data_IF_540425056119
#
_entry.id   IF_540425056119
#
_cell.length_a   1.000
_cell.length_b   1.000
_cell.length_c   1.000
_cell.angle_alpha   90.00
_cell.angle_beta   90.00
_cell.angle_gamma   90.00
#
_symmetry.space_group_name_H-M   'P 1'
#
loop_
_entity.id
_entity.type
_entity.pdbx_description
1 polymer ?
#
# COMPACT_ATOMS: atom_id res chain seq x y z
N UNK A 1 -47.32 65.72 -16.32
CA UNK A 1 -45.90 64.98 -15.35
C UNK A 1 -45.33 66.36 -14.73
N UNK A 2 -45.31 65.61 -13.53
CA UNK A 2 -44.98 66.39 -12.30
C UNK A 2 -43.57 66.56 -12.42
N UNK A 3 -42.96 67.67 -12.26
CA UNK A 3 -41.34 67.96 -12.41
C UNK A 3 -40.59 67.10 -11.14
N UNK A 4 -41.06 67.50 -9.81
CA UNK A 4 -41.00 66.64 -8.55
C UNK A 4 -41.01 65.42 -8.78
N UNK A 5 -41.47 64.49 -9.62
CA UNK A 5 -41.52 62.97 -10.05
C UNK A 5 -40.48 63.06 -11.06
N UNK A 6 -39.79 63.72 -12.14
CA UNK A 6 -38.56 63.37 -12.64
C UNK A 6 -37.60 63.64 -11.84
N UNK A 7 -37.40 64.65 -11.55
CA UNK A 7 -36.30 64.78 -10.40
C UNK A 7 -35.85 63.75 -9.51
N UNK A 8 -36.94 63.16 -8.70
CA UNK A 8 -36.64 61.78 -7.85
C UNK A 8 -36.01 61.38 -8.65
N UNK A 9 -36.79 60.23 -9.27
CA UNK A 9 -36.22 59.63 -10.81
C UNK A 9 -34.76 59.38 -11.38
N UNK A 10 -34.43 60.67 -11.99
CA UNK A 10 -33.08 61.10 -11.85
C UNK A 10 -32.25 61.11 -10.74
N UNK A 11 -32.34 61.58 -9.37
CA UNK A 11 -31.73 60.93 -8.23
C UNK A 11 -31.51 59.45 -8.25
N UNK A 12 -32.39 58.75 -8.34
CA UNK A 12 -32.46 57.24 -8.32
C UNK A 12 -31.50 56.69 -9.19
N UNK A 13 -31.83 56.73 -10.39
CA UNK A 13 -30.79 56.65 -11.38
C UNK A 13 -29.36 57.02 -11.24
N UNK A 14 -29.23 58.20 -10.67
CA UNK A 14 -27.68 58.70 -10.86
C UNK A 14 -26.69 57.92 -9.74
N UNK A 15 -27.83 57.09 -8.57
CA UNK A 15 -27.26 56.82 -7.41
C UNK A 15 -27.42 55.01 -7.89
N UNK A 16 -27.93 54.53 -9.15
CA UNK A 16 -27.81 53.15 -9.43
C UNK A 16 -26.85 53.12 -10.36
N UNK A 17 -26.28 53.81 -11.03
CA UNK A 17 -25.13 54.67 -12.16
C UNK A 17 -23.98 54.67 -11.16
N UNK A 18 -23.75 55.18 -10.08
CA UNK A 18 -22.81 55.41 -8.96
C UNK A 18 -22.46 53.84 -8.07
N UNK A 19 -23.47 53.40 -7.79
CA UNK A 19 -23.67 51.85 -7.66
C UNK A 19 -22.85 50.68 -8.55
N UNK A 20 -23.41 50.90 -9.77
CA UNK A 20 -22.70 50.11 -11.07
C UNK A 20 -21.37 50.24 -11.11
N UNK A 21 -20.72 52.12 -11.41
CA UNK A 21 -19.67 52.28 -11.73
C UNK A 21 -18.28 51.83 -10.40
N UNK A 22 -19.15 51.72 -8.81
CA UNK A 22 -18.31 51.38 -7.84
C UNK A 22 -17.97 49.55 -7.71
N UNK A 23 -19.06 49.11 -8.25
CA UNK A 23 -19.14 47.37 -8.76
C UNK A 23 -17.76 47.07 -9.96
N UNK A 24 -18.31 47.97 -10.90
CA UNK A 24 -17.04 47.81 -11.92
C UNK A 24 -15.39 47.97 -11.35
N UNK A 25 -15.64 49.21 -10.50
CA UNK A 25 -14.46 49.52 -10.11
C UNK A 25 -13.73 48.38 -8.81
N UNK A 26 -14.62 47.54 -8.40
CA UNK A 26 -14.04 46.97 -7.33
C UNK A 26 -14.15 45.42 -8.04
N UNK A 27 -14.32 44.96 -9.58
CA UNK A 27 -14.37 44.54 -10.21
C UNK A 27 -12.77 44.04 -10.91
N UNK A 28 -12.36 45.49 -11.47
CA UNK A 28 -11.25 46.06 -11.88
C UNK A 28 -10.19 45.57 -10.76
N UNK A 29 -10.15 46.11 -9.46
CA UNK A 29 -9.73 46.08 -8.44
C UNK A 29 -9.02 44.55 -8.32
N UNK A 30 -10.25 43.76 -8.26
CA UNK A 30 -9.84 42.22 -8.08
C UNK A 30 -9.07 41.53 -8.94
N UNK A 31 -9.11 41.79 -10.44
CA UNK A 31 -8.68 41.52 -11.35
C UNK A 31 -7.53 41.95 -11.48
N UNK A 32 -7.06 43.12 -11.35
CA UNK A 32 -5.60 43.50 -10.94
C UNK A 32 -4.81 43.21 -10.07
N UNK A 33 -5.20 42.79 -8.74
CA UNK A 33 -4.70 42.00 -7.81
C UNK A 33 -4.33 40.43 -8.12
N UNK A 34 -5.62 40.06 -8.69
CA UNK A 34 -5.66 38.56 -9.19
C UNK A 34 -4.37 38.41 -10.61
N UNK A 35 -4.25 39.14 -11.32
CA UNK A 35 -2.88 39.50 -12.45
C UNK A 35 -1.58 39.54 -11.49
N UNK A 36 -1.65 40.40 -10.85
CA UNK A 36 -0.55 40.89 -10.26
C UNK A 36 0.43 39.56 -9.24
N UNK A 37 -0.52 39.06 -8.27
CA UNK A 37 -0.45 37.66 -7.62
C UNK A 37 0.03 36.68 -8.99
N UNK A 38 -0.56 36.50 -9.66
CA UNK A 38 -0.09 35.53 -10.98
C UNK A 38 1.07 35.61 -11.24
N UNK A 39 1.61 37.00 -11.84
CA UNK A 39 2.68 37.14 -12.24
C UNK A 39 4.26 37.26 -10.84
N UNK A 40 3.64 37.99 -10.26
CA UNK A 40 4.57 37.71 -8.89
C UNK A 40 4.82 36.31 -8.38
N UNK A 41 3.89 35.28 -8.04
CA UNK A 41 3.48 33.83 -8.51
C UNK A 41 4.91 33.56 -9.35
N UNK A 42 4.53 33.80 -10.64
CA UNK A 42 4.70 32.94 -11.59
C UNK A 42 6.80 33.40 -11.76
N UNK A 43 6.97 34.54 -11.30
CA UNK A 43 8.29 34.92 -11.10
C UNK A 43 8.89 34.77 -10.62
N UNK A 44 8.52 34.29 -9.29
CA UNK A 44 8.92 33.79 -7.90
C UNK A 44 9.61 31.98 -8.16
N UNK A 45 8.31 31.19 -8.84
CA UNK A 45 8.55 29.75 -9.14
C UNK A 45 9.59 29.82 -10.04
N UNK A 46 9.83 30.92 -11.40
CA UNK A 46 10.81 30.72 -12.32
C UNK A 46 12.02 30.91 -11.21
N UNK A 47 12.21 31.55 -10.14
CA UNK A 47 13.71 32.19 -9.60
C UNK A 47 13.36 30.57 -8.71
N UNK A 48 12.66 30.02 -8.32
CA UNK A 48 12.76 28.81 -7.92
C UNK A 48 13.44 27.82 -8.39
N UNK A 49 12.83 27.44 -9.68
CA UNK A 49 13.40 26.60 -10.55
C UNK A 49 14.70 26.61 -11.36
N UNK A 50 15.06 28.33 -10.94
CA UNK A 50 16.62 28.03 -11.45
C UNK A 50 17.45 27.50 -10.54
N UNK A 51 17.20 28.86 -9.31
CA UNK A 51 18.48 28.23 -8.44
C UNK A 51 18.14 26.84 -7.69
N UNK A 52 17.28 26.20 -7.92
CA UNK A 52 17.29 25.01 -7.36
C UNK A 52 17.30 23.73 -8.32
N UNK A 53 17.96 24.08 -9.95
CA UNK A 53 18.40 23.17 -10.71
C UNK A 53 19.39 22.70 -10.54
N UNK A 54 19.35 21.27 -11.30
CA UNK A 54 20.89 20.35 -11.13
C UNK A 54 22.36 21.21 -11.61
N UNK A 55 22.28 22.24 -12.08
CA UNK A 55 23.49 22.88 -12.78
C UNK A 55 23.89 23.89 -11.01
N UNK A 56 23.19 24.30 -10.54
CA UNK A 56 23.39 24.87 -9.20
C UNK A 56 24.44 24.39 -8.16
N UNK A 57 25.42 25.16 -8.21
CA UNK A 57 26.62 24.58 -6.52
C UNK A 57 25.99 24.68 -5.27
N UNK A 58 25.85 23.08 -5.00
CA UNK A 58 25.06 22.67 -3.27
C UNK A 58 25.79 23.48 -2.14
N UNK A 59 26.68 23.91 -2.66
CA UNK A 59 27.44 24.29 -1.24
C UNK A 59 27.09 26.08 -0.85
N UNK A 60 26.62 26.89 -2.41
CA UNK A 60 25.64 28.55 -1.64
C UNK A 60 24.37 28.30 -1.23
N UNK A 61 23.52 27.16 -0.88
CA UNK A 61 22.20 27.24 -0.49
C UNK A 61 22.00 27.46 0.66
N UNK A 62 21.39 28.40 1.30
CA UNK A 62 20.89 28.51 2.63
C UNK A 62 20.29 27.85 3.16
N UNK A 63 19.84 26.91 4.71
CA UNK A 63 18.88 25.34 5.06
C UNK A 63 17.65 27.01 5.21
N UNK A 64 17.59 28.36 6.03
CA UNK A 64 16.71 29.07 6.17
C UNK A 64 16.16 29.11 4.41
N UNK A 65 16.94 29.81 3.48
CA UNK A 65 16.26 29.78 2.51
C UNK A 65 15.32 28.79 1.98
N UNK A 66 15.99 27.54 2.11
CA UNK A 66 15.11 26.20 1.88
C UNK A 66 14.07 25.99 2.17
N UNK A 67 14.18 26.31 4.17
CA UNK A 67 12.90 26.23 4.45
C UNK A 67 11.76 27.65 4.12
N UNK A 68 11.97 28.92 4.03
CA UNK A 68 11.67 29.72 3.18
C UNK A 68 11.29 29.26 1.59
N UNK A 69 11.36 28.81 0.84
CA UNK A 69 11.00 28.36 -0.47
C UNK A 69 10.17 27.52 -0.62
N UNK A 70 10.32 26.43 0.61
CA UNK A 70 9.45 25.21 0.49
C UNK A 70 8.00 25.48 1.18
N UNK A 71 7.92 26.10 2.08
CA UNK A 71 6.75 27.02 3.01
C UNK A 71 6.16 27.72 1.94
N UNK A 72 6.72 28.16 0.64
CA UNK A 72 5.97 29.25 0.20
C UNK A 72 5.37 28.34 -0.85
N UNK A 73 6.16 27.40 -1.27
CA UNK A 73 5.22 26.40 -2.38
C UNK A 73 4.41 25.58 -1.92
N UNK A 74 4.07 25.08 -0.75
CA UNK A 74 3.50 24.13 0.21
C UNK A 74 2.07 25.44 0.32
N UNK A 75 2.23 26.45 0.77
CA UNK A 75 1.28 27.73 1.05
C UNK A 75 0.38 27.90 -0.78
N UNK A 76 1.40 27.95 -1.72
CA UNK A 76 0.82 27.68 -2.87
C UNK A 76 -0.19 26.79 -3.48
N UNK A 77 0.41 25.22 -3.19
CA UNK A 77 -0.29 24.34 -3.37
C UNK A 77 -1.32 24.23 -2.26
N UNK A 78 -1.80 24.76 -1.82
CA UNK A 78 -3.09 24.78 -1.24
C UNK A 78 -4.55 25.73 -1.35
N UNK A 79 -3.71 26.65 -1.99
CA UNK A 79 -4.64 27.69 -3.19
C UNK A 79 -4.56 26.95 -4.31
N UNK A 80 -6.17 26.74 -4.39
CA UNK A 80 -6.62 25.83 -5.32
C UNK A 80 -6.57 26.71 -6.93
N UNK A 81 -5.87 26.34 -7.99
CA UNK A 81 -6.34 27.05 -9.17
C UNK A 81 -4.80 28.05 -9.28
N UNK A 82 -4.08 27.93 -8.84
CA UNK A 82 -3.01 28.87 -9.01
C UNK A 82 -1.55 28.25 -10.19
N UNK A 83 -0.76 26.74 -9.75
CA UNK A 83 0.59 26.47 -10.37
C UNK A 83 0.59 24.81 -9.58
N UNK A 84 0.46 23.62 -10.66
CA UNK A 84 0.63 22.05 -10.25
C UNK A 84 2.16 22.71 -9.46
N UNK A 85 2.55 22.64 -8.17
CA UNK A 85 3.74 22.86 -7.14
C UNK A 85 4.21 21.59 -7.38
N UNK A 86 3.78 20.43 -7.93
CA UNK A 86 4.46 19.26 -6.93
C UNK A 86 5.95 18.81 -7.60
N UNK A 87 6.22 19.29 -8.89
CA UNK A 87 7.48 19.76 -9.60
C UNK A 87 8.33 20.36 -8.91
N UNK A 88 7.86 21.55 -8.49
CA UNK A 88 8.84 22.65 -7.70
C UNK A 88 8.89 21.57 -6.47
N UNK A 89 8.13 21.53 -5.40
CA UNK A 89 8.31 20.57 -4.15
C UNK A 89 9.83 19.31 -4.53
N UNK A 90 9.46 18.84 -5.18
CA UNK A 90 10.42 17.46 -5.53
C UNK A 90 11.70 18.35 -5.67
N UNK A 91 12.31 19.16 -6.63
CA UNK A 91 13.27 20.40 -6.81
C UNK A 91 14.04 20.51 -5.70
N UNK A 92 13.14 21.19 -4.71
CA UNK A 92 13.67 21.74 -3.46
C UNK A 92 13.73 20.39 -2.75
N UNK A 93 13.20 19.49 -2.62
CA UNK A 93 13.66 18.33 -1.58
C UNK A 93 14.95 17.40 -2.04
N UNK A 94 15.22 17.48 -3.02
CA UNK A 94 16.48 16.80 -3.39
C UNK A 94 17.82 17.55 -3.19
N UNK A 95 17.85 18.69 -2.96
CA UNK A 95 18.59 19.69 -2.32
C UNK A 95 18.53 19.56 -0.68
N UNK A 96 17.26 19.77 -0.43
CA UNK A 96 17.42 19.09 1.58
C UNK A 96 17.62 18.15 1.56
N UNK A 97 17.51 16.95 0.87
CA UNK A 97 18.34 15.46 1.04
C UNK A 97 19.68 16.01 0.93
N UNK A 98 19.99 16.30 -0.35
CA UNK A 98 21.98 16.84 -0.07
C UNK A 98 22.30 17.45 0.82
N UNK A 99 21.74 18.71 1.34
CA UNK A 99 21.77 19.29 2.55
C UNK A 99 22.17 18.36 3.59
N UNK A 100 21.61 17.31 3.99
CA UNK A 100 22.08 16.64 5.06
C UNK A 100 23.27 15.69 5.47
N UNK A 101 24.01 15.73 3.68
CA UNK A 101 25.56 15.34 3.91
C UNK A 101 25.97 16.20 3.99
N UNK A 102 26.18 17.66 4.70
CA UNK A 102 27.07 18.99 4.61
C UNK A 102 26.99 18.81 6.70
N UNK A 103 28.26 19.22 6.53
CA UNK A 103 28.46 19.05 8.09
C UNK A 103 28.37 20.86 8.50
N UNK A 104 28.19 21.67 7.73
CA UNK A 104 27.76 23.17 8.10
C UNK A 104 26.48 23.34 8.66
N UNK A 105 26.04 24.10 9.58
CA UNK A 105 25.13 24.37 10.25
C UNK A 105 23.98 25.07 9.23
N UNK A 106 24.58 26.18 8.81
CA UNK A 106 23.91 27.16 7.82
C UNK A 106 24.13 26.52 6.70
N UNK A 107 24.05 25.66 6.02
CA UNK A 107 23.75 24.48 4.77
C UNK A 107 22.80 23.70 4.92
N UNK A 108 23.47 22.90 6.16
CA UNK A 108 22.31 21.54 6.31
C UNK A 108 21.10 22.41 6.73
N UNK A 109 20.01 21.58 6.25
CA UNK A 109 18.32 21.34 6.44
C UNK A 109 18.58 20.88 8.36
N UNK A 110 19.21 19.69 8.52
CA UNK A 110 19.26 19.45 10.07
C UNK A 110 19.61 20.49 11.06
N UNK A 111 20.31 21.79 10.45
CA UNK A 111 21.02 23.01 11.29
C UNK A 111 19.40 23.59 11.61
N UNK A 112 18.52 23.37 10.92
CA UNK A 112 17.53 23.87 11.46
C UNK A 112 16.75 23.90 12.61
N UNK A 113 16.97 22.52 12.66
CA UNK A 113 16.66 21.95 14.41
C UNK A 113 17.84 22.37 15.62
N UNK A 114 18.61 22.55 15.20
CA UNK A 114 19.61 22.95 16.40
C UNK A 114 19.35 24.40 16.55
N UNK A 115 18.45 25.47 15.71
CA UNK A 115 18.24 26.48 16.18
C UNK A 115 17.07 27.14 16.73
N UNK A 116 17.30 27.70 17.78
CA UNK A 116 15.53 28.01 18.88
C UNK A 116 15.00 28.73 18.11
N UNK A 117 15.13 29.54 17.01
CA UNK A 117 14.10 30.40 16.04
C UNK A 117 13.26 29.24 15.04
N UNK A 118 14.32 28.49 14.65
CA UNK A 118 13.49 28.22 13.20
C UNK A 118 13.45 26.71 14.13
N UNK A 119 13.53 25.85 15.01
CA UNK A 119 13.04 24.74 15.05
C UNK A 119 11.80 24.51 14.69
N UNK A 120 10.71 25.35 15.31
CA UNK A 120 9.34 25.67 15.17
C UNK A 120 8.45 25.37 14.18
N UNK A 121 9.07 26.43 13.05
CA UNK A 121 8.89 26.70 12.01
C UNK A 121 9.32 25.37 10.81
N UNK A 122 10.54 25.33 10.89
CA UNK A 122 10.99 23.68 10.51
C UNK A 122 10.18 22.86 10.69
N UNK A 123 9.99 22.51 12.22
CA UNK A 123 8.97 21.01 12.46
C UNK A 123 7.59 21.05 11.91
N UNK A 124 7.19 22.35 11.66
CA UNK A 124 5.32 22.24 11.28
C UNK A 124 5.81 22.25 9.92
N UNK A 125 6.98 22.61 9.10
CA UNK A 125 7.04 22.55 7.29
C UNK A 125 7.71 20.82 7.24
N UNK A 126 7.90 20.50 7.47
CA UNK A 126 8.29 18.91 7.60
C UNK A 126 7.00 18.28 8.18
N UNK A 127 5.98 18.53 8.83
CA UNK A 127 5.02 17.54 9.16
C UNK A 127 3.74 18.16 8.00
N UNK A 128 3.60 19.73 7.64
CA UNK A 128 2.90 19.70 6.17
C UNK A 128 3.86 18.88 5.10
N UNK A 129 4.95 18.75 5.04
CA UNK A 129 5.17 17.48 4.14
C UNK A 129 5.16 16.46 3.94
N UNK A 130 5.15 15.93 4.94
CA UNK A 130 5.31 14.38 5.31
C UNK A 130 3.72 14.22 4.61
N UNK A 131 2.51 15.07 5.07
CA UNK A 131 1.29 15.13 4.53
C UNK A 131 1.08 15.30 2.96
N UNK A 132 1.69 16.29 2.85
CA UNK A 132 1.84 16.03 1.03
C UNK A 132 2.09 15.47 0.08
N UNK A 133 3.33 14.78 0.89
CA UNK A 133 4.29 14.08 -0.11
C UNK A 133 3.57 13.01 -0.01
N UNK A 134 3.10 11.90 1.08
CA UNK A 134 2.14 10.98 0.84
C UNK A 134 0.78 10.68 0.04
N UNK A 135 0.24 12.26 -0.28
CA UNK A 135 -0.81 12.89 -1.19
C UNK A 135 -0.42 12.86 -2.72
N UNK A 136 0.68 12.73 -2.70
CA UNK A 136 1.39 13.52 -4.12
C UNK A 136 1.61 11.94 -4.34
N UNK A 137 2.17 11.08 -3.49
CA UNK A 137 2.65 9.39 -3.84
C UNK A 137 1.13 8.51 -4.66
N UNK A 138 -0.01 9.24 -3.92
CA UNK A 138 -1.15 8.36 -4.21
C UNK A 138 -1.12 8.74 -5.44
N UNK A 139 -1.62 10.20 -5.76
CA UNK A 139 -1.96 10.69 -6.98
C UNK A 139 -0.96 10.38 -8.14
N UNK A 140 0.21 10.16 -7.94
CA UNK A 140 0.99 9.85 -9.03
C UNK A 140 0.55 8.66 -9.63
N UNK A 141 1.08 8.34 -11.28
CA UNK A 141 0.62 7.78 -12.50
C UNK A 141 1.90 6.27 -12.44
N UNK A 142 1.43 5.47 -11.80
CA UNK A 142 3.17 4.65 -12.47
C UNK A 142 3.57 4.33 -13.91
N UNK A 143 3.21 4.70 -14.64
CA UNK A 143 3.25 4.04 -16.14
C UNK A 143 4.18 5.22 -16.27
N UNK A 144 5.19 5.97 -16.48
CA UNK A 144 5.59 7.44 -16.49
C UNK A 144 6.75 6.95 -15.87
N UNK A 145 8.15 7.05 -16.78
CA UNK A 145 9.83 6.77 -16.29
C UNK A 145 10.55 7.95 -15.34
N UNK A 146 9.67 9.12 -15.54
CA UNK A 146 10.07 10.44 -14.79
C UNK A 146 9.54 10.11 -13.22
N UNK A 147 8.30 9.57 -12.65
CA UNK A 147 7.44 9.00 -11.59
C UNK A 147 7.95 8.10 -11.17
N UNK A 148 9.53 7.65 -11.78
CA UNK A 148 10.18 6.65 -10.46
C UNK A 148 11.11 7.08 -9.81
N UNK A 149 12.13 7.80 -10.48
CA UNK A 149 12.82 9.21 -10.03
C UNK A 149 11.96 9.98 -8.83
N UNK A 150 10.86 10.20 -8.92
CA UNK A 150 10.51 11.17 -8.12
C UNK A 150 9.88 10.56 -7.41
N UNK A 151 8.85 9.68 -7.54
CA UNK A 151 8.98 8.25 -5.94
C UNK A 151 9.86 8.06 -4.96
N UNK A 152 11.00 7.62 -6.04
CA UNK A 152 12.61 7.48 -5.19
C UNK A 152 12.83 8.59 -4.59
N UNK A 153 12.55 10.14 -5.01
CA UNK A 153 13.33 11.51 -4.52
C UNK A 153 11.93 11.72 -3.05
N UNK A 154 10.84 11.26 -3.39
CA UNK A 154 9.66 11.68 -2.17
C UNK A 154 9.85 10.58 -0.97
N UNK A 155 10.06 9.61 -1.33
CA UNK A 155 9.81 8.21 -0.36
C UNK A 155 11.58 8.85 0.44
N UNK A 156 12.84 8.96 -0.24
CA UNK A 156 14.22 9.07 0.44
C UNK A 156 14.13 10.12 1.56
N UNK A 157 12.91 11.16 0.93
CA UNK A 157 12.71 12.06 2.09
C UNK A 157 12.05 11.71 2.93
N UNK A 158 11.10 10.99 3.23
CA UNK A 158 10.32 10.98 3.98
C UNK A 158 11.07 9.66 5.31
N UNK A 159 12.15 8.70 4.66
CA UNK A 159 13.45 7.64 5.09
C UNK A 159 14.33 8.85 6.02
N UNK A 160 14.79 9.86 5.44
CA UNK A 160 15.90 10.70 5.85
C UNK A 160 15.46 11.75 7.23
N UNK A 161 14.21 11.79 7.18
CA UNK A 161 13.49 12.35 8.43
C UNK A 161 12.48 11.58 9.40
N UNK A 162 12.28 10.18 8.96
CA UNK A 162 12.11 8.93 10.27
C UNK A 162 13.36 9.15 10.97
N UNK A 163 14.53 8.92 10.49
CA UNK A 163 15.73 8.81 11.27
C UNK A 163 16.84 9.91 11.15
N UNK A 164 17.45 10.56 12.32
CA UNK A 164 18.41 11.10 12.61
C UNK A 164 19.87 10.28 12.47
N UNK A 165 20.22 9.48 12.09
CA UNK A 165 21.35 8.81 12.05
C UNK A 165 21.98 8.48 10.70
N UNK A 166 21.64 9.66 9.89
CA UNK A 166 22.30 9.93 8.37
C UNK A 166 22.67 11.13 8.33
N UNK A 167 22.01 11.57 9.33
CA UNK A 167 22.91 13.11 9.09
C UNK A 167 23.84 13.44 9.33
N UNK A 168 24.93 13.93 8.66
CA UNK A 168 26.53 13.98 8.64
C UNK A 168 26.54 15.12 10.45
N UNK A 169 26.01 16.21 9.71
CA UNK A 169 26.36 17.40 11.36
C UNK A 169 25.60 16.75 12.71
N UNK A 170 25.33 16.13 13.00
CA UNK A 170 24.79 14.93 14.15
C UNK A 170 25.30 13.73 14.55
N UNK A 171 25.20 13.01 13.37
CA UNK A 171 26.23 11.37 13.10
C UNK A 171 26.93 11.20 14.65
N UNK A 172 27.72 12.00 15.06
CA UNK A 172 28.71 11.92 15.87
C UNK A 172 28.11 11.82 17.27
N UNK A 173 26.89 12.86 17.35
CA UNK A 173 26.21 13.20 18.52
C UNK A 173 25.22 12.66 19.22
N UNK A 174 24.86 11.13 20.17
CA UNK A 174 24.02 10.68 20.21
C UNK A 174 23.02 11.18 21.32
N UNK A 175 23.21 12.10 22.07
CA UNK A 175 22.58 12.83 22.62
C UNK A 175 21.63 13.89 22.23
N UNK A 176 22.19 14.14 21.17
CA UNK A 176 21.17 15.10 19.51
C UNK A 176 20.52 14.09 19.04
N UNK A 177 20.95 13.04 18.55
CA UNK A 177 20.45 12.41 17.87
C UNK A 177 19.11 12.08 18.36
N UNK A 178 19.01 11.70 19.87
CA UNK A 178 18.00 10.98 20.80
C UNK A 178 17.15 12.41 20.63
N UNK A 179 17.35 13.27 20.95
CA UNK A 179 16.51 14.60 21.72
C UNK A 179 15.63 15.16 19.98
N UNK A 180 16.73 14.67 18.98
CA UNK A 180 15.46 15.11 17.69
C UNK A 180 15.17 13.61 17.43
N UNK A 181 15.46 12.17 17.89
CA UNK A 181 14.72 11.51 17.48
C UNK A 181 13.32 11.44 18.27
N UNK A 182 13.13 12.28 19.22
CA UNK A 182 11.88 12.38 20.00
C UNK A 182 10.88 13.19 19.37
N UNK A 183 11.58 13.91 18.34
CA UNK A 183 10.79 15.57 17.68
C UNK A 183 9.95 14.57 16.55
N UNK A 184 10.68 13.45 15.70
CA UNK A 184 10.47 12.76 14.82
C UNK A 184 9.45 11.42 14.73
N UNK A 185 9.51 10.98 15.99
CA UNK A 185 8.76 9.95 16.24
C UNK A 185 6.70 10.39 16.15
N UNK A 186 6.38 11.55 16.24
CA UNK A 186 5.10 12.07 16.10
C UNK A 186 4.79 11.89 14.33
N UNK A 187 5.99 11.97 13.75
CA UNK A 187 6.35 12.32 12.40
C UNK A 187 5.92 10.74 11.87
N UNK A 188 6.46 9.51 12.46
CA UNK A 188 6.55 8.52 11.64
C UNK A 188 5.11 8.00 12.66
N UNK A 189 4.58 8.35 13.46
CA UNK A 189 2.92 8.10 13.90
C UNK A 189 1.81 8.70 12.80
N UNK A 190 2.27 9.62 11.90
CA UNK A 190 1.57 10.36 10.96
C UNK A 190 1.21 9.58 9.63
N UNK A 191 2.23 8.18 9.25
CA UNK A 191 2.05 7.48 8.55
C UNK A 191 1.35 6.33 8.65
N UNK A 192 0.76 6.12 9.56
CA UNK A 192 -0.39 5.28 10.40
C UNK A 192 -1.65 5.76 10.52
N UNK A 193 -1.85 6.98 10.81
CA UNK A 193 -3.25 7.55 9.96
C UNK A 193 -4.25 7.74 9.28
N UNK A 194 -5.21 7.19 9.26
CA UNK A 194 -6.32 6.68 8.56
C UNK A 194 -6.08 6.89 6.81
N UNK A 195 -6.22 8.34 6.62
CA UNK A 195 -5.47 8.82 5.49
C UNK A 195 -4.34 8.99 4.63
N UNK A 196 -3.53 9.41 5.19
CA UNK A 196 -2.03 8.97 4.87
C UNK A 196 -1.46 7.59 4.56
N UNK A 197 -2.26 6.93 5.88
CA UNK A 197 -1.87 5.11 5.65
C UNK A 197 -2.77 4.30 3.95
N UNK A 198 -4.12 5.11 3.61
CA UNK A 198 -4.71 4.74 2.66
C UNK A 198 -4.20 5.42 1.49
N UNK A 199 -3.66 6.49 1.84
CA UNK A 199 -2.48 7.42 0.11
C UNK A 199 -1.26 6.20 0.11
N UNK A 200 -0.97 5.85 1.11
CA UNK A 200 0.72 5.06 0.60
C UNK A 200 0.03 3.79 0.41
N UNK A 201 -0.95 3.07 1.05
CA UNK A 201 -1.14 1.44 0.03
C UNK A 201 -2.05 2.31 -1.26
N UNK A 202 -2.71 2.97 -1.60
CA UNK A 202 -2.99 3.26 -2.98
C UNK A 202 -1.47 3.46 -4.23
N UNK A 203 -0.69 3.58 -3.26
CA UNK A 203 0.43 4.11 -3.88
C UNK A 203 1.28 2.81 -4.35
N UNK A 204 1.45 2.51 -3.32
CA UNK A 204 2.06 0.83 -3.50
C UNK A 204 0.80 -0.55 -4.33
N UNK A 205 0.05 -0.21 -4.38
CA UNK A 205 -1.27 -0.99 -5.06
C UNK A 205 -0.74 -0.96 -6.73
N UNK A 206 -1.16 0.73 -6.98
CA UNK A 206 -1.18 1.30 -8.43
C UNK A 206 0.56 1.08 -8.86
N UNK A 207 1.36 1.56 -7.59
CA UNK A 207 2.96 0.67 -8.73
C UNK A 207 2.77 -0.76 -8.92
N UNK A 208 2.55 -1.21 -8.27
CA UNK A 208 2.68 -2.91 -8.43
C UNK A 208 1.80 -3.86 -9.23
N UNK A 209 0.62 -3.11 -9.61
CA UNK A 209 -0.71 -4.02 -10.05
C UNK A 209 -0.51 -4.02 -11.68
N UNK A 210 0.37 -2.75 -12.21
CA UNK A 210 0.48 -2.05 -13.54
C UNK A 210 1.17 -3.73 -14.09
N UNK A 211 1.40 -3.56 -15.74
CA UNK A 211 1.85 -4.51 -16.63
C UNK A 211 2.89 -4.68 -16.20
N UNK A 212 3.98 -3.56 -15.95
CA UNK A 212 5.36 -3.86 -15.76
C UNK A 212 5.60 -2.72 -14.19
N UNK A 213 6.06 -3.47 -13.66
CA UNK A 213 6.38 -2.69 -11.89
C UNK A 213 7.01 -1.38 -12.30
N UNK A 214 6.27 -0.03 -11.75
CA UNK A 214 6.79 1.13 -12.12
C UNK A 214 7.79 1.56 -10.79
N UNK A 215 7.39 1.17 -9.91
CA UNK A 215 7.98 1.62 -8.37
C UNK A 215 9.73 0.34 -8.44
N UNK A 216 10.60 1.21 -8.21
CA UNK A 216 11.50 0.55 -7.83
C UNK A 216 12.12 -0.16 -6.61
N UNK A 217 12.14 -1.88 -6.39
CA UNK A 217 12.68 -3.15 -5.02
C UNK A 217 12.49 -2.17 -3.44
N UNK A 218 13.60 -0.83 -4.31
CA UNK A 218 14.08 -0.08 -2.81
C UNK A 218 13.33 0.91 -2.84
N UNK A 219 12.28 1.58 -2.99
CA UNK A 219 11.60 2.18 -2.93
C UNK A 219 10.05 1.42 -1.97
N UNK A 220 9.47 0.37 -2.78
CA UNK A 220 8.74 -0.79 -1.72
C UNK A 220 9.20 -0.89 -0.45
N UNK A 221 10.38 -1.25 -0.06
CA UNK A 221 11.17 -2.06 0.84
C UNK A 221 11.08 -0.42 1.86
N UNK A 222 11.58 0.38 1.24
CA UNK A 222 11.83 1.98 2.34
C UNK A 222 10.48 2.26 2.53
N UNK A 223 9.56 2.43 1.68
CA UNK A 223 7.70 2.45 2.36
C UNK A 223 7.80 1.20 3.51
N UNK A 224 7.65 0.31 3.03
CA UNK A 224 7.66 -0.98 4.18
C UNK A 224 8.46 -0.57 5.34
N UNK A 225 9.46 -0.08 4.83
CA UNK A 225 10.50 -0.22 6.40
C UNK A 225 9.76 1.21 7.35
N UNK A 226 9.18 2.31 7.20
CA UNK A 226 9.09 3.36 7.39
C UNK A 226 7.18 3.05 7.93
N UNK A 227 6.66 2.01 7.79
CA UNK A 227 5.57 1.44 7.77
C UNK A 227 5.77 0.43 9.09
N UNK A 228 6.35 -0.02 8.71
CA UNK A 228 6.77 -1.61 10.05
C UNK A 228 7.71 -1.00 11.12
N UNK A 229 8.04 0.43 10.66
CA UNK A 229 8.32 1.29 12.12
C UNK A 229 7.39 1.73 12.93
N UNK A 230 6.37 2.62 12.58
CA UNK A 230 5.59 2.97 13.24
C UNK A 230 4.74 1.96 13.63
N UNK A 231 4.24 0.93 12.83
CA UNK A 231 3.64 -0.68 14.11
C UNK A 231 4.42 -0.32 14.98
N UNK A 232 5.90 -0.80 15.18
CA UNK A 232 6.61 -1.07 16.20
C UNK A 232 6.40 0.16 17.26
N UNK A 233 5.84 1.45 16.86
CA UNK A 233 6.02 2.37 17.59
C UNK A 233 4.49 2.35 18.42
N UNK A 234 3.28 1.97 17.26
CA UNK A 234 2.20 2.21 17.93
C UNK A 234 1.82 0.45 18.90
N UNK A 235 2.73 -0.31 18.16
CA UNK A 235 3.03 -1.88 19.18
C UNK A 235 2.07 -2.60 18.59
N UNK A 236 2.78 -3.82 18.60
CA UNK A 236 2.30 -5.04 17.52
C UNK A 236 1.53 -5.85 18.50
N UNK A 237 0.80 -5.42 19.44
CA UNK A 237 -0.11 -6.27 19.69
C UNK A 237 -1.06 -5.58 19.74
N UNK A 238 -1.51 -4.75 18.95
CA UNK A 238 -2.84 -3.88 19.00
C UNK A 238 -3.46 -4.37 17.97
N UNK A 239 -4.84 -4.33 18.59
CA UNK A 239 -5.93 -5.19 16.86
C UNK A 239 -5.81 -4.07 15.80
N UNK A 240 -5.71 -2.99 16.19
CA UNK A 240 -5.86 -1.93 15.14
C UNK A 240 -4.44 -1.97 14.34
N UNK A 241 -3.62 -2.46 14.59
CA UNK A 241 -1.99 -2.24 14.09
C UNK A 241 -1.77 -3.68 13.30
N UNK A 242 -2.59 -4.89 13.64
CA UNK A 242 -2.49 -6.21 12.92
C UNK A 242 -3.74 -5.68 11.58
N UNK A 243 -4.55 -5.25 12.23
CA UNK A 243 -5.77 -4.86 11.10
C UNK A 243 -5.25 -4.17 10.07
N UNK A 244 -4.11 -3.14 10.10
CA UNK A 244 -3.37 -2.33 9.00
C UNK A 244 -2.53 -3.20 8.79
N UNK A 245 -1.66 -4.06 9.20
CA UNK A 245 -0.60 -5.15 8.27
C UNK A 245 -1.75 -6.00 7.50
N UNK A 246 -2.72 -6.45 8.05
CA UNK A 246 -3.46 -6.98 7.07
C UNK A 246 -4.46 -6.82 5.47
N UNK A 247 -4.43 -5.41 5.76
CA UNK A 247 -4.73 -4.15 4.51
C UNK A 247 -3.46 -4.32 3.86
N UNK A 248 -1.82 -4.42 4.06
CA UNK A 248 -0.96 -4.63 3.72
C UNK A 248 -0.56 -6.29 2.70
N UNK A 249 -1.38 -7.44 3.40
CA UNK A 249 -1.44 -8.50 2.67
C UNK A 249 -2.44 -8.35 1.66
N UNK A 250 -3.28 -7.81 1.44
CA UNK A 250 -4.08 -7.71 0.31
C UNK A 250 -3.63 -6.96 -1.17
N UNK A 251 -2.69 -6.23 -0.46
CA UNK A 251 -1.45 -5.45 -2.01
C UNK A 251 -0.86 -6.95 -2.94
N UNK A 252 -1.04 -7.37 -4.17
CA UNK A 252 -0.74 -8.53 -5.16
C UNK A 252 0.76 -8.33 -4.72
N UNK A 253 1.39 -9.78 -4.46
CA UNK A 253 2.76 -9.74 -4.34
C UNK A 253 3.71 -9.02 -3.75
N UNK A 254 3.10 -8.33 -2.80
CA UNK A 254 3.75 -7.16 -2.11
C UNK A 254 5.31 -7.89 -1.66
N UNK A 255 4.93 -9.01 -0.41
CA UNK A 255 5.71 -9.51 0.43
C UNK A 255 7.19 -10.31 -1.03
N UNK A 256 7.07 -10.76 -1.61
CA UNK A 256 7.90 -11.36 -2.81
C UNK A 256 8.83 -10.71 -3.31
N UNK A 257 8.23 -9.39 -3.27
CA UNK A 257 9.27 -8.20 -3.81
C UNK A 257 9.87 -7.51 -2.46
N UNK A 258 9.76 -8.07 -1.36
CA UNK A 258 10.44 -7.34 -0.33
C UNK A 258 12.04 -8.05 0.10
N UNK A 259 12.82 -7.25 -0.08
CA UNK A 259 14.25 -7.38 0.45
C UNK A 259 14.36 -8.50 1.80
N UNK A 260 15.61 -9.32 1.58
CA UNK A 260 15.49 -10.16 2.72
C UNK A 260 15.40 -9.49 4.18
N UNK A 261 16.49 -8.13 4.17
CA UNK A 261 16.34 -7.76 5.03
C UNK A 261 14.80 -7.32 5.50
N UNK A 262 14.37 -6.60 5.03
CA UNK A 262 12.60 -6.62 5.16
C UNK A 262 11.98 -8.13 5.62
N UNK A 263 12.01 -8.61 5.16
CA UNK A 263 11.62 -10.13 5.45
C UNK A 263 11.93 -10.46 7.03
N UNK A 264 13.57 -10.52 7.25
CA UNK A 264 13.69 -10.46 8.29
C UNK A 264 13.27 -9.74 9.77
N UNK A 265 12.92 -8.47 8.95
CA UNK A 265 12.62 -7.36 10.10
C UNK A 265 11.33 -8.05 10.74
N UNK A 266 10.18 -8.74 9.81
CA UNK A 266 8.93 -9.15 10.31
C UNK A 266 9.14 -10.63 11.02
N UNK A 267 10.24 -11.51 10.88
CA UNK A 267 10.46 -13.01 11.39
C UNK A 267 10.67 -12.74 13.05
N UNK A 268 11.66 -11.48 12.66
CA UNK A 268 11.99 -10.95 14.73
C UNK A 268 11.24 -10.67 14.99
N UNK A 269 9.82 -10.03 14.48
CA UNK A 269 8.87 -9.08 15.05
C UNK A 269 7.73 -9.94 16.10
N UNK A 270 7.93 -11.13 15.63
CA UNK A 270 6.40 -12.47 15.86
C UNK A 270 5.33 -12.07 15.46
N UNK A 271 5.47 -11.29 14.42
CA UNK A 271 4.29 -10.88 13.89
C UNK A 271 2.83 -11.70 13.30
N UNK A 272 3.65 -13.11 12.87
CA UNK A 272 3.09 -13.58 11.80
C UNK A 272 2.54 -14.55 13.29
N UNK A 273 2.93 -14.72 14.09
CA UNK A 273 1.64 -15.25 15.31
C UNK A 273 0.70 -14.47 16.07
N UNK A 274 0.87 -12.91 15.94
CA UNK A 274 -0.23 -12.29 16.53
C UNK A 274 -1.13 -12.26 14.91
N UNK A 275 -0.71 -12.51 14.25
CA UNK A 275 -1.97 -12.30 12.52
C UNK A 275 -2.69 -13.95 12.98
N UNK A 276 -1.96 -15.17 13.42
CA UNK A 276 -3.08 -16.36 13.69
C UNK A 276 -4.24 -16.32 14.41
N UNK A 277 -3.52 -15.57 15.79
CA UNK A 277 -3.86 -15.21 16.97
C UNK A 277 -5.67 -14.31 16.71
N UNK A 278 -4.93 -13.23 16.54
CA UNK A 278 -5.96 -12.18 15.83
C UNK A 278 -7.12 -13.42 15.00
N UNK A 279 -6.86 -13.55 14.00
CA UNK A 279 -7.75 -14.13 12.99
C UNK A 279 -8.40 -15.51 13.39
N UNK A 280 -7.84 -16.53 14.66
CA UNK A 280 -8.37 -17.14 15.23
C UNK A 280 -9.74 -16.72 16.49
N UNK A 281 -9.03 -15.36 16.77
CA UNK A 281 -10.43 -14.32 17.65
C UNK A 281 -11.75 -13.27 16.32
N UNK A 282 -10.92 -13.47 15.08
CA UNK A 282 -12.11 -12.58 14.57
C UNK A 282 -12.51 -13.26 13.32
N UNK A 283 -12.56 -14.82 12.96
CA UNK A 283 -13.21 -15.50 11.78
C UNK A 283 -14.24 -14.36 10.94
N UNK A 284 -14.63 -13.62 11.35
CA UNK A 284 -15.20 -12.99 10.26
C UNK A 284 -15.00 -11.75 9.55
N UNK A 285 -14.15 -11.34 10.07
CA UNK A 285 -12.83 -10.47 9.52
C UNK A 285 -12.43 -10.41 8.34
N UNK A 286 -12.35 -11.35 7.55
CA UNK A 286 -12.58 -11.68 5.83
C UNK A 286 -13.27 -11.32 5.64
N UNK A 287 -14.61 -11.68 6.15
CA UNK A 287 -15.65 -11.79 5.20
C UNK A 287 -16.26 -10.21 5.31
N UNK A 288 -15.82 -9.53 6.07
CA UNK A 288 -16.56 -8.23 6.34
C UNK A 288 -15.55 -7.33 5.81
N UNK A 289 -14.37 -7.18 6.28
CA UNK A 289 -13.27 -6.60 5.68
C UNK A 289 -12.57 -6.41 4.30
N UNK A 290 -12.35 -7.72 3.71
CA UNK A 290 -11.84 -8.16 2.18
C UNK A 290 -12.86 -7.80 1.37
N UNK A 291 -12.65 -6.92 0.04
CA UNK A 291 -13.41 -6.74 -1.54
C UNK A 291 -12.94 -8.43 -1.94
N UNK A 292 -14.13 -8.67 -2.71
CA UNK A 292 -13.66 -9.54 -3.72
C UNK A 292 -13.04 -9.92 -4.70
N UNK A 293 -11.56 -8.88 -5.03
CA UNK A 293 -10.55 -8.56 -5.97
C UNK A 293 -9.53 -8.38 -4.62
N UNK A 294 -9.80 -8.50 -3.68
CA UNK A 294 -8.64 -8.67 -2.53
C UNK A 294 -8.43 -9.71 -1.76
N UNK A 295 -9.15 -10.99 -2.03
CA UNK A 295 -8.91 -12.16 -1.57
C UNK A 295 -8.21 -13.17 -1.76
N UNK A 296 -7.40 -12.90 -3.18
CA UNK A 296 -6.70 -13.72 -3.98
C UNK A 296 -5.16 -13.53 -3.65
N UNK A 297 -5.02 -12.03 -3.80
CA UNK A 297 -3.74 -11.29 -3.39
C UNK A 297 -3.22 -11.88 -1.85
N UNK A 298 -4.35 -11.55 -0.79
CA UNK A 298 -4.25 -11.80 0.74
C UNK A 298 -3.75 -13.29 0.56
N UNK A 299 -4.37 -14.01 -0.06
CA UNK A 299 -4.27 -15.51 0.84
C UNK A 299 -3.36 -15.83 -0.10
N UNK A 300 -2.26 -15.08 -1.27
CA UNK A 300 -0.77 -15.25 -1.86
C UNK A 300 0.28 -14.86 -0.73
N UNK A 301 -0.03 -13.99 -0.28
CA UNK A 301 1.01 -12.90 0.55
C UNK A 301 0.58 -14.22 1.98
N UNK A 302 -0.06 -14.54 2.18
CA UNK A 302 -0.50 -15.41 3.62
C UNK A 302 0.05 -16.31 3.52
N UNK A 303 -0.04 -16.94 2.79
CA UNK A 303 0.71 -18.28 1.90
C UNK A 303 1.98 -18.42 2.09
N UNK A 304 2.84 -17.44 1.08
CA UNK A 304 3.99 -16.45 1.51
C UNK A 304 4.70 -16.95 2.68
N UNK A 305 3.95 -15.76 3.52
CA UNK A 305 4.35 -15.52 4.73
C UNK A 305 4.20 -16.84 6.08
N UNK A 306 3.71 -18.00 5.85
CA UNK A 306 3.48 -19.07 6.04
C UNK A 306 4.68 -20.14 5.51
N UNK A 307 4.46 -19.81 4.44
CA UNK A 307 6.56 -20.88 4.07
C UNK A 307 7.69 -19.91 4.28
N UNK A 308 7.58 -18.33 4.90
CA UNK A 308 8.50 -18.30 5.83
C UNK A 308 8.66 -18.32 7.23
N UNK A 309 7.90 -19.00 7.88
CA UNK A 309 7.67 -19.15 9.41
C UNK A 309 7.00 -20.20 9.78
N UNK A 310 7.39 -21.56 9.13
CA UNK A 310 7.25 -23.21 8.98
C UNK A 310 7.16 -23.41 10.29
N UNK A 311 7.62 -23.20 11.25
CA UNK A 311 8.05 -23.69 12.83
C UNK A 311 6.46 -23.29 13.32
N UNK A 312 6.36 -21.85 13.26
CA UNK A 312 4.90 -21.03 14.21
C UNK A 312 3.87 -21.65 13.42
N UNK A 313 4.08 -22.03 12.28
CA UNK A 313 2.72 -22.51 10.92
C UNK A 313 2.30 -23.86 11.68
N UNK A 314 3.71 -24.96 11.91
CA UNK A 314 3.20 -25.94 12.24
C UNK A 314 2.68 -25.80 13.95
N UNK A 315 3.42 -25.36 14.66
CA UNK A 315 2.75 -25.53 16.12
C UNK A 315 1.10 -24.99 16.34
N UNK A 316 0.54 -23.62 15.46
CA UNK A 316 -1.21 -23.13 15.35
C UNK A 316 -1.51 -23.97 13.46
N UNK A 317 -1.02 -25.22 13.56
CA UNK A 317 -1.72 -25.68 12.59
C UNK A 317 -3.16 -25.60 12.13
N UNK A 318 -4.29 -26.27 13.43
CA UNK A 318 -5.30 -25.84 12.98
C UNK A 318 -6.05 -24.83 12.91
N UNK A 319 -5.26 -23.91 13.47
CA UNK A 319 -6.14 -22.53 13.23
C UNK A 319 -5.84 -21.68 11.72
N UNK A 320 -4.16 -21.94 11.49
CA UNK A 320 -3.87 -21.61 10.05
C UNK A 320 -4.81 -22.57 9.08
N UNK A 321 -5.39 -23.76 9.50
CA UNK A 321 -5.60 -24.65 7.95
C UNK A 321 -7.37 -24.21 8.17
N UNK A 322 -7.82 -23.84 9.47
CA UNK A 322 -9.46 -23.16 9.29
C UNK A 322 -9.40 -21.73 8.99
N UNK A 323 -8.45 -20.95 8.70
CA UNK A 323 -8.16 -19.78 7.59
C UNK A 323 -8.04 -19.95 6.29
N UNK A 324 -6.97 -20.37 6.05
CA UNK A 324 -6.87 -20.87 4.72
C UNK A 324 -8.45 -21.61 4.08
N UNK A 325 -8.77 -22.60 4.80
CA UNK A 325 -10.16 -22.90 4.56
C UNK A 325 -11.34 -22.33 3.99
N UNK A 326 -11.44 -21.08 5.06
CA UNK A 326 -12.20 -19.95 4.85
C UNK A 326 -12.15 -18.99 3.55
N UNK A 327 -10.61 -19.04 3.42
CA UNK A 327 -10.17 -18.40 2.15
C UNK A 327 -10.50 -19.04 0.99
N UNK A 328 -10.27 -19.92 0.79
CA UNK A 328 -10.66 -20.90 -0.16
C UNK A 328 -12.11 -20.77 -0.54
N UNK A 329 -13.03 -21.26 0.68
CA UNK A 329 -14.32 -20.77 0.36
C UNK A 329 -14.90 -19.38 0.12
N UNK A 330 -13.99 -18.42 0.28
CA UNK A 330 -14.40 -17.16 -0.11
C UNK A 330 -14.01 -17.03 -1.64
N UNK A 331 -12.70 -17.78 -2.07
CA UNK A 331 -12.18 -17.97 -3.50
C UNK A 331 -13.63 -18.67 -4.71
N UNK A 332 -14.18 -19.83 -3.61
CA UNK A 332 -15.25 -20.38 -3.86
C UNK A 332 -16.42 -19.47 -4.75
N UNK A 333 -16.75 -18.40 -4.24
CA UNK A 333 -17.72 -17.38 -4.35
C UNK A 333 -17.31 -17.22 -5.88
N UNK A 334 -16.34 -16.65 -6.30
CA UNK A 334 -15.98 -15.99 -7.89
C UNK A 334 -16.19 -17.14 -8.45
N UNK A 335 -16.24 -18.10 -8.79
CA UNK A 335 -16.90 -19.07 -9.92
C UNK A 335 -18.80 -18.99 -9.60
N UNK A 336 -18.83 -19.11 -11.58
CA UNK A 336 -20.13 -19.01 -11.45
C UNK A 336 -20.82 -20.28 -11.34
N UNK A 337 -19.94 -21.42 -10.90
CA UNK A 337 -20.40 -22.97 -10.47
C UNK A 337 -20.79 -22.47 -8.76
N UNK A 338 -20.53 -21.93 -8.08
CA UNK A 338 -21.04 -21.60 -6.91
C UNK A 338 -22.29 -20.63 -6.80
N UNK A 339 -22.72 -20.29 -7.63
CA UNK A 339 -24.45 -20.13 -7.74
C UNK A 339 -24.93 -20.76 -7.67
N UNK A 340 -25.55 -21.78 -6.87
CA UNK A 340 -26.96 -22.93 -6.55
C UNK A 340 -27.90 -22.17 -8.06
N UNK A 341 -28.55 -23.24 -8.21
CA UNK A 341 -29.31 -23.60 -9.65
C UNK A 341 -30.52 -22.93 -9.35
N UNK A 342 -31.35 -21.58 -9.02
CA UNK A 342 -32.25 -21.19 -8.60
C UNK A 342 -31.65 -19.69 -9.17
N UNK A 343 -30.74 -19.13 -9.84
CA UNK A 343 -31.12 -18.17 -10.42
C UNK A 343 -29.81 -18.31 -12.34
N UNK A 344 -30.43 -19.15 -12.74
CA UNK A 344 -29.96 -19.42 -14.32
C UNK A 344 -30.25 -18.62 -15.41
N UNK A 345 -31.65 -17.72 -14.48
CA UNK A 345 -32.19 -16.65 -15.67
C UNK A 345 -31.67 -15.65 -15.68
N UNK A 346 -30.55 -14.90 -15.12
CA UNK A 346 -29.63 -14.13 -15.85
C UNK A 346 -28.25 -13.79 -16.77
N UNK A 347 -28.76 -13.42 -17.88
CA UNK A 347 -26.97 -13.27 -19.00
C UNK A 347 -26.46 -12.74 -18.23
N UNK A 348 -25.43 -13.67 -17.30
CA UNK A 348 -24.12 -13.03 -16.24
C UNK A 348 -22.86 -12.68 -17.39
N UNK A 349 -22.30 -11.71 -17.59
CA UNK A 349 -21.52 -11.48 -18.25
C UNK A 349 -19.93 -12.36 -17.55
N UNK A 350 -19.43 -13.64 -18.45
CA UNK A 350 -18.49 -14.38 -17.57
C UNK A 350 -17.25 -13.89 -18.17
N UNK A 351 -16.13 -13.33 -17.19
CA UNK A 351 -14.79 -13.16 -17.45
C UNK A 351 -13.70 -14.17 -17.05
N UNK A 352 -12.94 -14.65 -18.35
CA UNK A 352 -11.94 -15.59 -18.14
C UNK A 352 -10.65 -15.10 -17.41
N UNK A 353 -10.73 -15.99 -15.90
CA UNK A 353 -9.40 -16.15 -15.08
C UNK A 353 -8.47 -17.24 -15.56
N UNK A 354 -7.52 -17.31 -15.46
CA UNK A 354 -6.48 -18.24 -15.51
C UNK A 354 -6.71 -19.55 -14.27
N UNK A 355 -7.11 -18.64 -12.87
CA UNK A 355 -6.98 -19.22 -12.16
C UNK A 355 -8.56 -20.31 -11.81
N UNK A 356 -9.35 -19.39 -12.00
CA UNK A 356 -11.01 -20.22 -12.19
C UNK A 356 -11.33 -20.21 -12.88
N UNK A 357 -11.26 -20.23 -14.13
CA UNK A 357 -11.99 -19.99 -15.39
C UNK A 357 -13.16 -19.00 -15.84
N UNK A 358 -13.99 -19.49 -16.43
CA UNK A 358 -14.88 -18.24 -16.08
C UNK A 358 -15.70 -18.46 -14.44
N UNK A 359 -15.50 -16.67 -14.62
CA UNK A 359 -15.48 -15.89 -13.21
C UNK A 359 -16.69 -15.01 -13.88
N UNK A 360 -17.69 -14.45 -12.51
CA UNK A 360 -18.71 -14.16 -12.93
C UNK A 360 -18.06 -12.09 -12.66
N UNK A 361 -16.83 -12.24 -12.45
CA UNK A 361 -16.59 -10.52 -11.70
C UNK A 361 -15.31 -10.37 -12.97
N UNK A 362 -14.43 -8.88 -13.20
CA UNK A 362 -13.52 -8.58 -14.15
C UNK A 362 -12.53 -8.87 -12.86
N UNK A 363 -12.07 -9.62 -12.49
CA UNK A 363 -10.53 -9.76 -11.81
C UNK A 363 -9.38 -8.84 -12.59
N UNK A 364 -8.14 -8.68 -11.77
CA UNK A 364 -7.43 -8.08 -12.00
C UNK A 364 -6.57 -8.37 -13.30
N UNK A 365 -5.34 -7.37 -14.12
CA UNK A 365 -5.01 -7.49 -14.88
C UNK A 365 -3.86 -9.05 -15.25
N UNK A 366 -4.73 -10.41 -15.53
CA UNK A 366 -3.77 -11.54 -15.65
C UNK A 366 -2.89 -11.26 -16.01
N UNK A 367 -2.46 -10.28 -17.24
CA UNK A 367 -1.19 -9.74 -17.76
C UNK A 367 -0.42 -9.37 -16.86
N UNK A 368 -0.27 -8.97 -15.77
CA UNK A 368 0.59 -8.43 -15.07
C UNK A 368 1.71 -9.22 -14.56
N UNK A 369 3.03 -8.97 -13.78
CA UNK A 369 3.85 -9.35 -13.60
C UNK A 369 3.58 -9.52 -11.97
N UNK A 370 2.80 -8.78 -11.24
CA UNK A 370 2.36 -9.32 -10.01
C UNK A 370 1.10 -10.25 -10.01
N UNK A 371 0.57 -10.66 -11.01
CA UNK A 371 -0.06 -11.66 -11.04
C UNK A 371 0.64 -13.41 -11.30
N UNK A 372 1.69 -13.44 -12.03
CA UNK A 372 2.36 -13.99 -12.20
C UNK A 372 3.02 -14.28 -10.77
N UNK A 373 3.91 -13.55 -10.26
CA UNK A 373 4.37 -13.43 -8.56
C UNK A 373 3.12 -14.29 -7.76
N UNK A 374 1.86 -13.52 -7.90
CA UNK A 374 0.93 -14.10 -7.24
C UNK A 374 0.66 -16.01 -7.12
N UNK A 375 0.35 -16.19 -8.97
CA UNK A 375 0.65 -17.35 -9.06
C UNK A 375 1.44 -18.55 -8.17
N UNK A 376 2.65 -18.27 -8.28
CA UNK A 376 3.66 -19.10 -8.16
C UNK A 376 3.67 -18.78 -6.00
N UNK A 377 3.09 -17.46 -5.56
CA UNK A 377 2.78 -17.57 -4.10
C UNK A 377 1.74 -18.69 -3.76
N UNK A 378 0.74 -19.18 -4.56
CA UNK A 378 -0.68 -19.14 -4.74
C UNK A 378 -0.11 -21.10 -4.89
N UNK A 379 0.89 -20.97 -5.24
CA UNK A 379 1.45 -22.44 -5.40
C UNK A 379 2.20 -23.09 -4.75
N UNK A 380 2.58 -22.41 -3.99
CA UNK A 380 3.30 -23.10 -2.54
C UNK A 380 2.30 -23.86 -1.55
N UNK A 381 0.98 -23.68 -1.51
CA UNK A 381 -0.40 -24.87 -0.80
C UNK A 381 0.18 -26.01 -1.34
N UNK A 382 0.68 -26.01 -2.81
CA UNK A 382 1.23 -27.61 -2.55
C UNK A 382 2.47 -27.94 -3.23
N UNK A 383 3.66 -27.21 -2.38
CA UNK A 383 5.06 -26.99 -1.88
C UNK A 383 4.93 -28.27 -1.09
N UNK A 384 6.12 -28.85 -1.07
CA UNK A 384 6.20 -30.63 -0.07
C UNK A 384 6.76 -29.50 1.10
N UNK A 385 7.02 -28.13 1.31
CA UNK A 385 7.22 -27.77 2.55
C UNK A 385 6.00 -27.15 3.41
N UNK A 386 4.81 -27.33 3.11
CA UNK A 386 3.56 -26.95 3.82
C UNK A 386 2.53 -28.62 3.38
N UNK A 387 2.63 -29.34 2.64
CA UNK A 387 2.21 -30.73 2.25
C UNK A 387 2.76 -31.48 3.41
N UNK A 388 3.82 -31.87 3.78
CA UNK A 388 4.66 -32.14 4.92
C UNK A 388 4.10 -32.02 5.83
N UNK A 389 4.21 -31.02 6.83
CA UNK A 389 3.13 -31.23 7.84
C UNK A 389 2.00 -31.06 8.36
N UNK A 390 1.12 -30.83 6.83
CA UNK A 390 -0.41 -31.44 6.95
C UNK A 390 -0.75 -33.11 6.76
N UNK A 391 0.16 -33.34 6.35
CA UNK A 391 0.27 -35.22 5.87
C UNK A 391 1.15 -35.80 7.39
N UNK A 392 1.90 -34.77 8.09
CA UNK A 392 2.69 -35.92 8.75
C UNK A 392 2.03 -37.11 9.35
N UNK A 393 1.34 -36.74 10.28
CA UNK A 393 0.06 -37.54 10.77
C UNK A 393 -0.50 -38.64 10.51
N UNK A 394 -0.83 -38.20 9.07
CA UNK A 394 -1.39 -39.19 8.08
C UNK A 394 -0.31 -40.52 7.82
N UNK A 395 0.87 -40.32 7.27
CA UNK A 395 2.33 -40.64 7.02
C UNK A 395 2.37 -41.52 8.16
N UNK A 396 2.54 -41.14 9.33
CA UNK A 396 2.89 -41.73 10.92
C UNK A 396 1.74 -43.12 11.52
N UNK A 397 1.11 -42.47 11.00
CA UNK A 397 -0.10 -43.66 11.09
C UNK A 397 -0.40 -44.65 9.79
N UNK A 398 -0.07 -44.52 8.72
CA UNK A 398 -0.09 -45.33 7.68
C UNK A 398 1.05 -46.11 7.79
N UNK A 399 2.31 -45.76 8.31
CA UNK A 399 3.67 -46.42 8.57
C UNK A 399 3.50 -47.06 9.83
N UNK A 400 2.91 -47.07 10.71
CA UNK A 400 2.67 -48.00 12.19
C UNK A 400 1.78 -48.70 11.84
N UNK A 401 0.52 -48.57 10.94
CA UNK A 401 -0.33 -50.07 11.03
C UNK A 401 -0.06 -50.60 10.12
N UNK A 402 1.35 -50.97 9.43
CA UNK A 402 2.11 -51.80 8.96
C UNK A 402 2.77 -52.48 9.48
N UNK A 403 3.17 -52.17 10.84
CA UNK A 403 3.38 -53.07 11.87
C UNK A 403 2.86 -53.35 13.06
N UNK A 404 2.01 -53.71 13.21
CA UNK A 404 1.04 -54.17 14.04
C UNK A 404 -0.34 -55.73 13.11
N UNK A 405 0.36 -56.29 12.21
CA UNK A 405 -0.36 -57.39 12.27
C UNK A 405 0.67 -58.58 12.96
N UNK A 406 1.44 -58.22 13.43
CA UNK A 406 1.89 -59.39 13.79
C UNK A 406 2.26 -59.23 15.55
N UNK A 407 1.73 -59.02 16.29
CA UNK A 407 1.70 -59.00 17.70
C UNK A 407 -0.08 -59.40 18.41
N UNK A 408 -0.08 -60.91 18.72
CA UNK A 408 -1.52 -61.25 19.35
C UNK A 408 -1.74 -60.59 20.74
N UNK A 409 -2.92 -60.27 20.78
CA UNK A 409 -3.96 -60.62 22.48
C UNK A 409 -3.00 -60.81 23.48
N UNK A 410 -3.71 -60.11 24.41
CA UNK A 410 -4.00 -59.61 25.87
C UNK A 410 -3.38 -58.48 26.62
N UNK A 411 -4.27 -57.77 27.16
CA UNK A 411 -4.67 -57.46 28.49
C UNK A 411 -5.20 -56.28 28.74
N UNK A 412 -6.49 -56.29 29.20
CA UNK A 412 -7.26 -55.44 30.04
C UNK A 412 -6.60 -54.94 30.76
N UNK A 413 -7.06 -53.22 31.14
CA UNK A 413 -7.44 -52.38 31.83
C UNK A 413 -6.22 -51.81 32.27
N UNK A 414 -7.23 -50.11 32.51
CA UNK A 414 -6.90 -48.88 33.21
C UNK A 414 -6.50 -47.71 32.28
N UNK A 415 -7.22 -46.42 32.89
CA UNK A 415 -6.63 -45.10 32.03
C UNK A 415 -7.74 -44.51 31.49
N UNK A 416 -8.80 -43.60 32.25
CA UNK A 416 -9.66 -42.45 31.60
C UNK A 416 -8.15 -40.95 31.03
N UNK A 417 -8.44 -41.01 29.78
CA UNK A 417 -7.64 -39.55 29.08
C UNK A 417 -8.51 -39.48 28.12
N UNK A 418 -9.03 -38.17 28.21
CA UNK A 418 -9.96 -38.14 27.00
C UNK A 418 -9.55 -37.80 25.22
N UNK A 419 -10.36 -39.19 25.14
CA UNK A 419 -10.81 -39.44 23.92
C UNK A 419 -10.68 -38.28 22.76
N UNK A 420 -10.17 -37.57 22.20
CA UNK A 420 -10.53 -36.46 21.33
C UNK A 420 -10.75 -37.90 20.48
N UNK A 421 -12.08 -37.14 20.03
CA UNK A 421 -13.35 -37.70 18.97
C UNK A 421 -12.48 -37.92 17.50
N UNK A 422 -12.37 -38.74 17.12
CA UNK A 422 -11.69 -39.15 15.95
C UNK A 422 -12.91 -38.86 14.24
N UNK A 423 -14.03 -39.12 15.22
CA UNK A 423 -15.19 -38.55 14.38
C UNK A 423 -15.16 -36.93 14.08
N UNK A 424 -14.54 -36.39 14.89
CA UNK A 424 -14.19 -34.31 14.91
C UNK A 424 -13.10 -34.73 13.91
N UNK A 425 -11.84 -35.04 14.10
CA UNK A 425 -10.82 -35.06 12.55
C UNK A 425 -11.43 -35.59 11.54
N UNK A 426 -11.92 -36.77 11.54
CA UNK A 426 -12.42 -37.17 10.11
C UNK A 426 -13.72 -36.59 9.68
N UNK A 427 -14.47 -35.65 10.10
CA UNK A 427 -15.32 -35.05 9.75
C UNK A 427 -13.99 -33.53 9.35
N UNK A 428 -13.91 -33.11 9.71
CA UNK A 428 -12.75 -31.86 9.44
C UNK A 428 -11.66 -32.32 8.02
N UNK A 429 -11.15 -33.39 8.45
CA UNK A 429 -10.40 -34.12 7.39
C UNK A 429 -11.20 -34.63 6.07
N UNK A 430 -12.75 -34.56 6.18
CA UNK A 430 -13.20 -35.01 5.20
C UNK A 430 -13.91 -33.77 3.86
N UNK A 431 -14.43 -32.62 4.95
CA UNK A 431 -14.70 -31.23 4.62
C UNK A 431 -13.36 -31.13 3.51
N UNK A 432 -11.58 -31.00 4.63
CA UNK A 432 -10.51 -30.64 3.80
C UNK A 432 -9.87 -31.83 2.93
N UNK A 433 -10.85 -33.10 2.70
CA UNK A 433 -10.39 -33.72 1.50
C UNK A 433 -11.14 -33.34 0.22
N UNK A 434 -12.79 -32.83 0.60
CA UNK A 434 -13.40 -32.30 -0.54
C UNK A 434 -12.77 -31.12 -1.22
N UNK A 435 -11.92 -29.83 -0.06
CA UNK A 435 -12.16 -28.81 -0.76
C UNK A 435 -10.29 -29.23 -1.12
N UNK A 436 -9.58 -30.25 -0.84
CA UNK A 436 -8.16 -30.95 -1.45
C UNK A 436 -8.44 -31.40 -3.08
N UNK A 437 -9.76 -32.12 -3.14
CA UNK A 437 -10.22 -32.46 -4.09
C UNK A 437 -10.22 -31.17 -5.56
N UNK A 438 -10.74 -29.73 -4.59
CA UNK A 438 -10.68 -28.75 -5.31
C UNK A 438 -9.21 -27.75 -5.82
N UNK A 439 -8.46 -27.92 -4.53
CA UNK A 439 -7.14 -27.51 -4.98
C UNK A 439 -6.37 -28.31 -5.91
N UNK A 440 -6.88 -29.91 -5.98
CA UNK A 440 -5.98 -30.46 -6.98
C UNK A 440 -6.74 -30.45 -7.93
N UNK A 441 -8.14 -29.64 -8.52
CA UNK A 441 -8.81 -28.95 -9.77
C UNK A 441 -7.94 -27.74 -9.96
N UNK A 442 -7.82 -26.85 -8.77
CA UNK A 442 -7.00 -25.71 -9.34
C UNK A 442 -5.52 -26.26 -9.73
N UNK A 443 -4.97 -27.52 -9.27
CA UNK A 443 -3.56 -27.64 -9.23
C UNK A 443 -4.02 -28.50 -10.77
N UNK A 444 -4.79 -29.39 -11.47
CA UNK A 444 -4.61 -29.70 -12.44
C UNK A 444 -4.91 -28.56 -13.52
N UNK A 445 -5.52 -27.35 -13.22
CA UNK A 445 -5.47 -26.54 -14.26
C UNK A 445 -4.06 -25.48 -14.09
N UNK A 446 -3.21 -25.81 -12.86
CA UNK A 446 -2.53 -25.03 -13.10
C UNK A 446 -1.21 -25.75 -13.97
N UNK A 447 -1.02 -27.31 -13.42
CA UNK A 447 -0.03 -27.84 -14.72
C UNK A 447 -0.42 -27.92 -16.14
N UNK A 448 -1.58 -28.05 -16.36
CA UNK A 448 -2.11 -27.83 -17.86
C UNK A 448 -1.64 -26.76 -18.32
N UNK A 449 -1.19 -25.72 -18.12
CA UNK A 449 -0.96 -24.15 -18.79
C UNK A 449 0.41 -24.61 -19.04
N UNK A 450 1.39 -25.21 -18.77
CA UNK A 450 2.45 -25.21 -18.30
C UNK A 450 3.10 -26.38 -19.87
N UNK A 451 2.02 -26.88 -20.24
CA UNK A 451 2.38 -27.72 -21.84
C UNK A 451 1.61 -27.43 -22.56
N UNK A 452 2.32 -26.35 -23.79
CA UNK A 452 2.61 -25.83 -25.08
C UNK A 452 1.16 -24.71 -24.88
N UNK A 453 1.47 -23.73 -26.07
CA UNK A 453 0.92 -23.11 -26.41
C UNK A 453 -0.67 -23.49 -27.21
N UNK A 454 -2.09 -23.46 -27.53
CA UNK A 454 -2.17 -24.08 -28.54
C UNK A 454 -1.70 -22.71 -29.94
N UNK A 455 -0.91 -23.13 -30.72
CA UNK A 455 -0.80 -22.35 -32.15
C UNK A 455 -2.07 -21.98 -32.59
N UNK A 456 -1.68 -20.87 -33.46
CA UNK A 456 -2.81 -20.44 -34.11
C UNK A 456 -4.30 -20.39 -33.85
N UNK A 457 -4.94 -19.51 -33.31
CA UNK A 457 -6.32 -19.06 -33.84
C UNK A 457 -6.44 -17.37 -34.28
N UNK A 458 -5.72 -16.66 -35.14
CA UNK A 458 -6.58 -15.42 -35.60
C UNK A 458 -7.58 -15.60 -36.03
N UNK A 459 -9.15 -14.91 -34.95
CA UNK A 459 -9.63 -14.52 -35.37
C UNK A 459 -10.22 -13.07 -36.27
N UNK A 460 -9.36 -13.01 -37.26
CA UNK A 460 -9.93 -11.52 -37.72
C UNK A 460 -11.48 -11.86 -38.35
N UNK A 461 -12.03 -10.65 -37.95
CA UNK A 461 -13.40 -10.27 -38.14
C UNK A 461 -12.97 -9.84 -40.16
N UNK A 462 -13.53 -11.16 -40.71
CA UNK A 462 -13.78 -11.10 -41.99
C UNK A 462 -15.32 -10.60 -42.24
N UNK A 463 -15.63 -9.56 -42.17
CA UNK A 463 -16.74 -8.94 -42.70
C UNK A 463 -15.84 -8.01 -43.59
N UNK A 464 -16.56 -7.62 -44.81
CA UNK A 464 -15.74 -6.83 -46.01
C UNK A 464 -15.25 -7.71 -46.71
N UNK A 465 -15.66 -8.77 -48.15
CA UNK A 465 -15.53 -8.63 -49.41
C UNK A 465 -16.11 -10.07 -50.26
N UNK A 466 -17.06 -9.67 -50.13
CA UNK A 466 -17.78 -10.00 -52.10
C UNK A 466 -18.97 -9.52 -52.71
N UNK A 467 -19.16 -9.41 -53.88
CA UNK A 467 -20.09 -8.92 -54.34
C UNK A 467 -21.37 -7.97 -53.52
#
# INVERSE_FOLDING_TARGET
>A
MDARSQFIQATVDARVKRLESIKQDEAIVKLQSACRSKLVVGARLKDIKTFYSDSAPSSQIKNVQMLNDITYVLVLSKKKGLVSGESYIVLILRKIIQSLESTNTKVSFGGLFLSKIHLKRANVTINDLFNKITILLSEMEPSAVLHSKTSGTLVHFLVSFSSTSTWSLIKNNASVQSALGSLFVPLIGLLTSPKTYQCLLTFLERGICERKVAISKECINAVFTLLFRSFKQEGLDKAEVIEKFLKLLSIPSLFKRFSHFSLKQISESGLFLKIINFLNQNPEYTNKTLKIEEYLPFMGNYLYLSNLHQNIMIENLPDWLSHINNLLRLCQTLSPLSKSAENKSSKTTTYWHPLFGNISYKLENTSSEAFIMMKSQISLLWSCQLIRPLFHNIIHATGSSKRKEDQCKNSANDGENGTFSFGEISNSLQSNFKLFNLSITLYYRFTKENIEPPTDIFYYDTSWRQR
#
